data_IF_811230517134
#
_entry.id   IF_811230517134
#
_cell.length_a   1.000
_cell.length_b   1.000
_cell.length_c   1.000
_cell.angle_alpha   90.00
_cell.angle_beta   90.00
_cell.angle_gamma   90.00
#
_symmetry.space_group_name_H-M   'P 1'
#
loop_
_entity.id
_entity.type
_entity.pdbx_description
1 polymer ?
#
# COMPACT_ATOMS: atom_id res chain seq x y z
N UNK A 1 -18.17 -0.66 -12.65
CA UNK A 1 -16.76 -1.44 -11.94
C UNK A 1 -16.13 -1.24 -13.76
N UNK A 2 -15.01 -0.25 -13.79
CA UNK A 2 -14.12 -0.24 -15.33
C UNK A 2 -13.13 -0.83 -14.94
N UNK A 3 -12.62 -2.03 -14.89
CA UNK A 3 -10.77 -2.95 -14.60
C UNK A 3 -9.98 -2.13 -15.15
N UNK A 4 -10.25 -1.20 -16.52
CA UNK A 4 -9.02 -0.59 -16.98
C UNK A 4 -8.83 0.69 -15.87
N UNK A 5 -9.50 1.30 -15.61
CA UNK A 5 -9.59 2.62 -14.40
C UNK A 5 -9.09 2.32 -13.03
N UNK A 6 -8.98 1.01 -12.45
CA UNK A 6 -8.49 0.45 -11.49
C UNK A 6 -7.00 -0.43 -11.76
N UNK A 7 -6.63 -0.59 -12.56
CA UNK A 7 -5.27 -0.65 -13.63
C UNK A 7 -4.54 0.42 -13.62
N UNK A 8 -4.89 1.80 -14.14
CA UNK A 8 -4.46 2.80 -14.38
C UNK A 8 -4.01 3.55 -13.28
N UNK A 9 -5.14 3.01 -12.16
CA UNK A 9 -4.77 4.00 -10.71
C UNK A 9 -3.57 3.30 -9.82
N UNK A 10 -3.70 2.16 -9.74
CA UNK A 10 -2.93 0.66 -9.94
C UNK A 10 -1.20 1.41 -10.27
N UNK A 11 -1.09 1.66 -11.67
CA UNK A 11 0.09 2.28 -12.23
C UNK A 11 0.51 3.72 -11.70
N UNK A 12 -0.66 4.37 -11.30
CA UNK A 12 0.08 5.46 -10.95
C UNK A 12 0.20 5.81 -9.56
N UNK A 13 -0.39 4.56 -8.42
CA UNK A 13 -0.13 4.63 -7.28
C UNK A 13 1.40 3.86 -7.14
N UNK A 14 2.07 2.72 -7.74
CA UNK A 14 2.92 2.07 -8.07
C UNK A 14 3.84 3.30 -8.46
N UNK A 15 3.92 4.28 -9.26
CA UNK A 15 4.95 4.88 -9.71
C UNK A 15 5.24 6.49 -8.68
N UNK A 16 4.33 6.50 -7.63
CA UNK A 16 4.53 7.38 -6.67
C UNK A 16 5.38 6.12 -5.70
N UNK A 17 4.88 4.98 -5.20
CA UNK A 17 5.90 4.18 -4.20
C UNK A 17 7.71 4.35 -4.97
N UNK A 18 7.35 3.88 -5.77
CA UNK A 18 8.72 3.79 -6.54
C UNK A 18 9.52 5.25 -6.48
N UNK A 19 8.40 6.31 -6.50
CA UNK A 19 9.57 8.11 -6.54
C UNK A 19 10.15 8.10 -5.05
N UNK A 20 9.30 7.33 -4.20
CA UNK A 20 9.79 7.26 -2.18
C UNK A 20 9.96 6.17 -2.22
N UNK A 21 11.10 5.56 -3.06
CA UNK A 21 12.01 4.50 -2.43
C UNK A 21 11.25 2.93 -2.14
N UNK A 22 9.53 3.13 -2.12
CA UNK A 22 9.14 1.80 -1.68
C UNK A 22 8.28 1.04 -3.45
N UNK A 23 9.25 0.76 -3.97
CA UNK A 23 8.50 0.70 -5.13
C UNK A 23 8.14 -0.52 -5.31
N UNK A 24 7.20 -1.12 -6.04
CA UNK A 24 6.70 -2.49 -6.14
C UNK A 24 6.58 -2.58 -7.33
N UNK A 25 6.54 -4.77 -7.65
CA UNK A 25 5.82 -5.10 -9.58
C UNK A 25 4.68 -5.15 -9.30
N UNK A 26 4.42 -5.33 -9.93
CA UNK A 26 2.84 -6.26 -10.09
C UNK A 26 2.85 -7.34 -9.51
N UNK A 27 3.94 -8.21 -9.71
CA UNK A 27 4.35 -9.39 -9.15
C UNK A 27 3.89 -9.68 -7.72
N UNK A 28 4.81 -8.49 -7.17
CA UNK A 28 5.17 -8.30 -5.53
C UNK A 28 4.02 -8.40 -5.04
N UNK A 29 3.13 -7.15 -5.26
CA UNK A 29 1.62 -6.28 -5.18
C UNK A 29 0.70 -7.47 -5.23
N UNK A 30 0.66 -8.60 -6.62
CA UNK A 30 -0.40 -9.96 -6.43
C UNK A 30 -0.04 -10.57 -5.20
N UNK A 31 1.19 -10.90 -5.01
CA UNK A 31 1.56 -11.83 -4.34
C UNK A 31 1.00 -11.29 -2.73
N UNK A 32 1.47 -10.25 -2.51
CA UNK A 32 0.97 -10.02 -0.91
C UNK A 32 -0.53 -9.33 -0.95
N UNK A 33 -1.10 -8.81 -1.81
CA UNK A 33 -2.54 -9.14 -1.86
C UNK A 33 -3.30 -10.04 -1.67
N UNK A 34 -3.13 -11.12 -2.60
CA UNK A 34 -3.46 -11.83 -3.00
C UNK A 34 -3.22 -13.67 -2.69
N UNK A 35 -2.11 -13.63 -2.14
CA UNK A 35 -1.20 -14.81 -2.14
C UNK A 35 -0.74 -15.13 -3.20
N UNK A 36 -1.19 -14.98 -4.82
CA UNK A 36 -1.19 -15.39 -5.75
C UNK A 36 0.26 -14.30 -6.61
N UNK A 37 0.97 -14.71 -7.38
CA UNK A 37 2.14 -13.66 -8.14
C UNK A 37 1.37 -13.32 -9.75
N UNK A 38 -0.05 -13.94 -10.27
CA UNK A 38 -0.86 -13.62 -11.49
C UNK A 38 -1.94 -12.94 -11.39
N UNK A 39 -2.34 -12.02 -10.28
CA UNK A 39 -3.43 -12.20 -10.02
C UNK A 39 -3.81 -10.07 -11.39
N UNK A 40 -2.91 -9.23 -10.81
CA UNK A 40 -3.01 -8.10 -11.49
C UNK A 40 -2.52 -8.17 -12.97
N UNK A 41 -1.37 -9.31 -13.17
CA UNK A 41 -1.22 -9.70 -14.82
C UNK A 41 -2.03 -10.23 -15.46
N UNK A 42 -2.92 -10.95 -14.94
CA UNK A 42 -4.55 -11.44 -15.22
C UNK A 42 -5.42 -10.72 -15.81
N UNK A 43 -5.77 -9.62 -14.83
CA UNK A 43 -6.49 -8.22 -14.75
C UNK A 43 -6.19 -7.36 -16.41
N UNK A 44 -4.96 -7.38 -16.30
CA UNK A 44 -4.41 -6.54 -17.63
C UNK A 44 -4.38 -7.40 -18.60
N UNK A 45 -3.86 -8.71 -18.69
CA UNK A 45 -4.45 -9.65 -20.06
C UNK A 45 -6.28 -9.59 -20.33
N UNK A 46 -6.99 -9.38 -19.70
CA UNK A 46 -7.99 -9.48 -19.74
C UNK A 46 -8.87 -7.91 -20.11
N UNK A 47 -8.14 -7.09 -19.98
CA UNK A 47 -8.32 -5.88 -19.61
C UNK A 47 -7.94 -5.41 -21.62
N UNK A 48 -6.99 -5.90 -21.92
CA UNK A 48 -6.23 -6.09 -23.42
C UNK A 48 -7.29 -6.71 -24.13
N UNK A 49 -8.03 -7.87 -23.65
CA UNK A 49 -8.84 -8.81 -24.77
C UNK A 49 -9.92 -8.07 -24.65
N UNK A 50 -10.57 -6.74 -24.12
CA UNK A 50 -11.82 -6.68 -23.90
C UNK A 50 -12.93 -7.62 -22.88
N UNK A 51 -12.06 -8.51 -22.15
CA UNK A 51 -12.93 -9.49 -21.44
C UNK A 51 -13.36 -8.93 -19.86
N UNK A 52 -14.41 -9.96 -19.30
CA UNK A 52 -14.63 -9.77 -18.19
C UNK A 52 -13.04 -9.79 -17.22
N UNK A 53 -12.94 -9.06 -15.94
CA UNK A 53 -11.81 -9.63 -15.33
C UNK A 53 -12.28 -10.48 -14.89
N UNK A 54 -11.95 -11.56 -14.64
CA UNK A 54 -12.36 -12.71 -14.04
C UNK A 54 -11.54 -12.55 -12.48
N UNK A 55 -12.06 -12.71 -11.34
CA UNK A 55 -11.57 -12.59 -10.17
C UNK A 55 -11.36 -11.15 -9.57
N UNK A 56 -11.70 -9.85 -10.59
CA UNK A 56 -11.88 -8.51 -10.46
C UNK A 56 -13.29 -8.18 -9.47
N UNK A 57 -13.51 -9.23 -8.33
CA UNK A 57 -14.02 -8.60 -7.38
C UNK A 57 -14.02 -7.25 -6.23
N UNK A 58 -15.43 -6.63 -5.78
CA UNK A 58 -14.63 -5.67 -4.84
C UNK A 58 -13.38 -6.00 -3.48
N UNK A 59 -13.51 -7.65 -3.36
CA UNK A 59 -13.11 -8.18 -2.14
C UNK A 59 -11.74 -8.34 -2.38
N UNK A 60 -11.12 -9.15 -3.81
CA UNK A 60 -10.15 -8.56 -4.16
C UNK A 60 -9.64 -7.78 -4.48
N UNK A 61 -10.13 -6.63 -4.55
CA UNK A 61 -10.08 -5.07 -4.76
C UNK A 61 -9.70 -4.33 -3.52
N UNK A 62 -10.06 -4.43 -2.75
CA UNK A 62 -9.84 -4.44 -1.95
C UNK A 62 -8.53 -4.60 -1.08
N UNK A 63 -8.26 -5.83 -0.98
CA UNK A 63 -6.90 -6.62 -0.67
C UNK A 63 -5.85 -5.77 -1.26
N UNK A 64 -5.82 -5.37 -3.02
CA UNK A 64 -5.08 -4.70 -3.61
C UNK A 64 -4.81 -3.23 -2.86
N UNK A 65 -5.78 -2.70 -2.77
CA UNK A 65 -5.86 -1.54 -2.43
C UNK A 65 -5.25 -1.26 -0.91
N UNK A 66 -5.52 -2.49 -0.12
CA UNK A 66 -4.78 -2.47 1.25
C UNK A 66 -3.14 -3.01 1.23
N UNK A 67 -2.67 -3.11 0.21
CA UNK A 67 -1.37 -3.94 -0.06
C UNK A 67 -0.71 -2.90 -0.67
N UNK A 68 -1.40 -1.96 -1.82
CA UNK A 68 -0.88 -0.42 -1.78
C UNK A 68 -1.13 0.93 -1.16
N UNK A 69 -1.93 0.32 0.13
CA UNK A 69 -1.84 1.27 1.56
C UNK A 69 -2.55 2.60 1.45
N UNK A 70 -3.60 2.42 -0.06
CA UNK A 70 -5.01 3.54 -0.42
C UNK A 70 -6.44 2.71 0.10
N UNK A 71 -7.25 3.55 -0.04
CA UNK A 71 -8.64 3.25 0.43
C UNK A 71 -8.94 2.24 -0.98
N UNK A 72 -9.78 1.63 -0.44
CA UNK A 72 -10.85 0.72 -1.67
C UNK A 72 -11.68 2.08 -2.82
N UNK A 73 -12.45 2.46 -2.03
CA UNK A 73 -13.23 3.43 -2.62
C UNK A 73 -12.33 4.16 -3.79
N UNK A 74 -11.19 4.63 -3.23
CA UNK A 74 -10.01 5.53 -4.30
C UNK A 74 -9.39 4.54 -5.40
N UNK A 75 -9.27 3.95 -5.18
CA UNK A 75 -8.46 2.56 -5.88
C UNK A 75 -10.14 2.33 -7.26
N UNK A 76 -11.47 2.21 -6.61
CA UNK A 76 -12.44 1.69 -7.23
C UNK A 76 -12.70 3.03 -8.58
N UNK A 77 -12.94 4.40 -7.58
CA UNK A 77 -13.69 5.32 -8.38
C UNK A 77 -12.76 6.69 -8.46
N UNK A 78 -11.79 6.48 -7.93
CA UNK A 78 -10.68 7.74 -8.06
C UNK A 78 -10.90 8.82 -6.33
N UNK A 79 -11.84 8.58 -6.20
CA UNK A 79 -12.44 9.54 -5.02
C UNK A 79 -12.34 8.79 -3.77
N UNK A 80 -11.91 9.65 -2.54
CA UNK A 80 -12.01 9.79 -1.12
C UNK A 80 -10.67 9.45 -0.99
N UNK A 81 -10.59 8.97 0.10
CA UNK A 81 -8.42 9.23 0.68
C UNK A 81 -7.44 8.28 0.14
N UNK A 82 -6.59 9.41 -0.44
CA UNK A 82 -5.87 8.43 -1.27
C UNK A 82 -4.81 7.31 -1.26
N UNK A 83 -4.76 7.46 0.19
CA UNK A 83 -3.86 6.91 1.91
C UNK A 83 -4.21 5.72 2.72
N UNK A 84 -4.43 4.63 2.82
CA UNK A 84 -5.30 4.63 4.28
C UNK A 84 -4.12 5.54 5.59
N UNK A 85 -4.53 5.19 6.53
CA UNK A 85 -4.18 6.39 7.56
C UNK A 85 -3.24 5.74 8.75
N UNK A 86 -2.17 4.95 7.73
CA UNK A 86 -0.85 4.93 7.93
C UNK A 86 -0.27 6.60 8.52
N UNK A 87 -0.57 7.19 7.82
CA UNK A 87 -0.55 8.94 8.28
C UNK A 87 -1.56 9.11 9.59
N UNK A 88 -2.22 8.48 10.12
CA UNK A 88 -3.37 8.36 11.29
C UNK A 88 -2.42 8.45 12.34
N UNK A 89 -1.81 6.82 12.00
CA UNK A 89 -0.98 6.39 13.03
C UNK A 89 0.38 7.44 13.58
N UNK A 90 0.78 7.71 12.55
CA UNK A 90 2.16 8.65 12.22
C UNK A 90 1.36 10.38 13.07
N UNK A 91 0.63 10.46 12.60
CA UNK A 91 -0.42 11.84 13.54
C UNK A 91 -0.30 11.41 14.74
N UNK A 92 -1.37 10.87 14.86
CA UNK A 92 -1.31 9.78 16.41
C UNK A 92 0.12 10.19 17.30
N UNK A 93 1.14 9.13 16.55
CA UNK A 93 2.20 9.26 17.65
C UNK A 93 2.71 11.01 17.42
N UNK A 94 2.91 11.83 16.35
CA UNK A 94 2.94 12.91 16.74
C UNK A 94 2.04 14.17 17.61
N UNK A 95 1.29 13.66 17.70
CA UNK A 95 0.22 14.63 19.00
C UNK A 95 0.44 14.18 20.12
N UNK A 96 0.78 12.93 20.08
CA UNK A 96 1.16 12.71 21.86
C UNK A 96 2.25 12.95 22.04
N UNK A 97 3.68 13.17 21.17
CA UNK A 97 5.18 13.32 21.43
C UNK A 97 4.95 14.56 22.38
N UNK A 98 4.37 15.49 21.72
CA UNK A 98 4.70 17.01 22.89
C UNK A 98 4.16 16.42 24.75
N UNK A 99 3.33 15.77 25.04
CA UNK A 99 2.44 15.35 26.11
C UNK A 99 2.86 14.06 26.97
N UNK A 100 3.79 14.14 26.45
CA UNK A 100 5.32 12.67 27.24
C UNK A 100 6.38 13.76 27.97
N UNK A 101 6.83 12.68 29.10
CA UNK A 101 7.18 13.23 29.95
C UNK A 101 9.15 12.83 29.22
N UNK A 102 10.26 13.58 30.16
CA UNK A 102 11.62 13.40 29.47
C UNK A 102 11.76 11.94 29.45
N UNK A 103 11.09 11.38 30.16
CA UNK A 103 11.87 9.76 30.27
C UNK A 103 11.16 8.89 29.29
N UNK A 104 9.45 9.23 28.66
CA UNK A 104 9.06 8.38 28.55
C UNK A 104 9.27 8.81 26.76
N UNK A 105 10.24 10.06 26.51
CA UNK A 105 10.31 10.51 25.23
C UNK A 105 12.28 9.70 24.73
N UNK A 106 12.77 9.14 26.20
CA UNK A 106 13.94 8.30 26.07
C UNK A 106 13.59 6.81 25.80
N UNK A 107 12.53 6.62 26.36
CA UNK A 107 11.93 5.45 26.23
C UNK A 107 11.49 4.89 24.86
N UNK A 108 10.88 6.00 24.03
CA UNK A 108 10.45 6.35 22.72
C UNK A 108 12.00 6.02 21.98
N UNK A 109 12.54 6.70 21.96
CA UNK A 109 13.74 7.15 21.20
C UNK A 109 14.15 5.42 20.83
N UNK A 110 14.79 5.08 22.52
CA UNK A 110 15.51 3.69 22.56
C UNK A 110 14.27 2.46 21.75
N UNK A 111 13.09 2.46 21.80
CA UNK A 111 12.77 1.49 21.08
C UNK A 111 12.99 1.83 19.80
N UNK A 112 12.39 3.01 19.20
CA UNK A 112 12.62 3.40 17.69
C UNK A 112 14.41 2.85 16.86
N UNK A 113 15.06 2.76 17.73
CA UNK A 113 16.76 2.65 17.96
C UNK A 113 16.45 1.25 17.58
N UNK A 114 15.93 0.28 18.67
CA UNK A 114 16.28 -1.22 18.50
C UNK A 114 15.53 -1.92 17.55
N UNK A 115 14.14 -1.58 17.51
CA UNK A 115 13.56 -1.51 15.87
C UNK A 115 14.61 -1.06 13.98
N UNK A 116 15.08 -0.27 14.49
CA UNK A 116 16.08 0.48 13.27
C UNK A 116 17.57 -0.99 13.35
N UNK A 117 17.88 -1.33 14.66
CA UNK A 117 19.09 -2.18 14.43
C UNK A 117 18.59 -3.57 13.79
N UNK A 118 17.77 -3.80 14.00
CA UNK A 118 16.91 -5.17 14.13
C UNK A 118 15.99 -5.37 12.12
N UNK A 119 16.19 -4.18 11.84
CA UNK A 119 16.39 -4.15 10.15
C UNK A 119 17.26 -5.42 9.72
N UNK A 120 17.37 -6.51 8.79
CA UNK A 120 18.02 -7.02 8.03
C UNK A 120 19.48 -5.93 7.16
N UNK A 121 20.48 -5.64 7.00
CA UNK A 121 21.00 -4.73 5.74
C UNK A 121 19.96 -5.33 4.53
N UNK A 122 20.30 -3.69 4.11
CA UNK A 122 19.35 -4.15 2.70
C UNK A 122 20.43 -4.12 1.65
N UNK A 123 20.53 -5.24 1.19
CA UNK A 123 21.79 -5.65 -0.04
C UNK A 123 21.82 -4.35 -0.81
N UNK A 124 22.91 -3.96 -0.80
CA UNK A 124 23.47 -2.61 -1.33
C UNK A 124 23.49 -3.74 -2.84
#
# INVERSE_FOLDING_TARGET
MNITDVLIRIDERLAELKADGRGMTDRSLSLEATGSTDTIRNWRRQAKDAKPAGGANIATIAKVAKALNVSADWLLTGEGERSLPQNQIISEIIQALPQLTPLELETVRAAVLGLRDRRPPEEQ
#
